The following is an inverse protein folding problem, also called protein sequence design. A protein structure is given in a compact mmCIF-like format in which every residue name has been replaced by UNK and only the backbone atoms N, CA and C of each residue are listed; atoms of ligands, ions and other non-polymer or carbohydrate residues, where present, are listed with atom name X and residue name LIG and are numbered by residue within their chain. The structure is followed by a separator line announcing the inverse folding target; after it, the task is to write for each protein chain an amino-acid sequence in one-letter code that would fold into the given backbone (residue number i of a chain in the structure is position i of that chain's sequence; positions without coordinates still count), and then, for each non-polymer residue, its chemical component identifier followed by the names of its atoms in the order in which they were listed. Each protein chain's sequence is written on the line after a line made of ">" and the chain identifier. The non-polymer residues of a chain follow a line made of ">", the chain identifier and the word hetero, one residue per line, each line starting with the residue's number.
data_IF_676071292463
#
_entry.id   IF_676071292463
#
_cell.length_a   1.000
_cell.length_b   1.000
_cell.length_c   1.000
_cell.angle_alpha   90.00
_cell.angle_beta   90.00
_cell.angle_gamma   90.00
#
_symmetry.space_group_name_H-M   'P 1'
#
loop_
_entity.id
_entity.type
_entity.pdbx_description
1 polymer ?
#
# COMPACT_ATOMS: atom_id res chain seq x y z
N UNK A 1 26.13 7.38 15.84
CA UNK A 1 26.43 6.19 16.36
C UNK A 1 27.87 5.78 16.97
N UNK A 2 28.91 6.74 16.98
CA UNK A 2 30.34 6.46 17.52
C UNK A 2 30.20 6.89 19.01
N UNK A 3 29.26 7.58 19.85
CA UNK A 3 29.17 8.02 20.64
C UNK A 3 28.25 7.02 21.60
N UNK A 4 27.53 6.04 20.51
CA UNK A 4 26.88 5.08 21.45
C UNK A 4 25.34 5.54 21.83
N UNK A 5 24.83 6.73 21.35
CA UNK A 5 23.42 7.21 21.31
C UNK A 5 22.49 6.55 19.99
N UNK A 6 21.55 6.80 20.52
CA UNK A 6 20.49 6.29 19.71
C UNK A 6 20.13 6.81 18.72
N UNK A 7 19.87 7.46 17.64
CA UNK A 7 18.88 8.44 17.13
C UNK A 7 17.82 7.79 16.78
N UNK A 8 16.72 8.35 17.19
CA UNK A 8 15.48 8.12 16.54
C UNK A 8 14.73 9.12 15.98
N UNK A 9 13.97 8.88 14.57
CA UNK A 9 13.38 9.72 13.78
C UNK A 9 11.81 9.51 14.00
N UNK A 10 11.38 10.85 14.60
CA UNK A 10 9.44 11.04 14.89
C UNK A 10 9.43 11.60 13.89
N UNK A 11 8.36 10.75 12.80
CA UNK A 11 7.60 11.41 11.59
C UNK A 11 6.45 11.33 11.53
N UNK A 12 5.69 12.43 11.38
CA UNK A 12 3.91 12.35 11.67
C UNK A 12 3.33 12.00 9.86
N UNK A 13 2.26 11.24 9.80
CA UNK A 13 1.82 11.04 8.78
C UNK A 13 0.44 12.25 8.90
N UNK A 14 0.22 13.09 8.09
CA UNK A 14 -0.82 13.79 7.91
C UNK A 14 -2.26 12.99 7.54
N UNK A 15 -2.31 12.04 7.17
CA UNK A 15 -3.15 10.94 7.10
C UNK A 15 -3.75 10.24 8.39
N UNK A 16 -3.08 10.22 9.41
CA UNK A 16 -3.76 9.67 10.53
C UNK A 16 -4.84 10.97 11.41
N UNK A 17 -4.16 12.55 11.39
CA UNK A 17 -4.84 13.56 11.70
C UNK A 17 -6.53 13.32 10.61
N UNK A 18 -6.36 13.05 9.09
CA UNK A 18 -7.49 12.99 8.50
C UNK A 18 -8.16 11.88 8.89
N UNK A 19 -8.19 10.31 8.96
CA UNK A 19 -8.76 9.91 9.77
C UNK A 19 -9.08 9.72 11.28
N UNK A 20 -8.63 10.76 11.78
CA UNK A 20 -9.34 11.37 13.34
C UNK A 20 -10.41 12.00 12.84
N UNK A 21 -10.13 13.29 12.43
CA UNK A 21 -10.90 14.10 11.92
C UNK A 21 -12.39 13.53 10.92
N UNK A 22 -12.24 12.21 9.64
CA UNK A 22 -13.02 11.97 9.25
C UNK A 22 -13.90 10.97 10.33
N UNK A 23 -13.17 10.37 11.18
CA UNK A 23 -14.65 9.78 12.64
C UNK A 23 -15.07 10.54 13.40
N UNK A 24 -14.36 11.35 13.48
CA UNK A 24 -15.17 13.32 14.26
C UNK A 24 -16.21 13.18 13.46
N UNK A 25 -16.11 14.08 12.59
CA UNK A 25 -17.27 13.96 11.33
C UNK A 25 -18.03 13.27 11.03
N UNK A 26 -17.88 11.84 11.28
CA UNK A 26 -18.98 10.97 11.17
C UNK A 26 -20.02 10.87 12.25
N UNK A 27 -19.33 10.82 13.29
CA UNK A 27 -19.87 10.98 14.84
C UNK A 27 -20.95 12.11 14.76
N UNK A 28 -20.19 13.37 14.55
CA UNK A 28 -21.16 14.39 14.41
C UNK A 28 -22.33 14.85 13.74
N UNK A 29 -22.43 14.14 12.82
CA UNK A 29 -23.35 14.18 11.50
C UNK A 29 -24.46 12.64 11.98
N UNK A 30 -23.71 11.91 11.93
CA UNK A 30 -24.89 10.26 12.32
C UNK A 30 -25.09 9.88 13.38
N UNK A 31 -24.58 10.52 14.94
CA UNK A 31 -24.28 10.11 15.60
C UNK A 31 -23.22 8.50 15.85
N UNK A 32 -23.00 8.20 14.82
CA UNK A 32 -21.96 6.76 14.94
C UNK A 32 -20.34 7.23 14.88
N UNK A 33 -20.36 6.29 16.57
CA UNK A 33 -18.48 6.44 16.45
C UNK A 33 -18.04 5.08 16.09
N UNK A 34 -16.77 5.76 14.83
CA UNK A 34 -16.44 4.90 14.09
C UNK A 34 -14.94 4.86 15.07
N UNK A 35 -14.50 3.76 15.49
CA UNK A 35 -13.00 3.48 15.95
C UNK A 35 -12.48 2.99 14.52
N UNK A 36 -11.03 3.52 14.04
CA UNK A 36 -10.43 3.48 12.83
C UNK A 36 -9.52 2.13 12.97
N UNK A 37 -9.47 1.35 14.03
CA UNK A 37 -8.62 0.26 14.04
C UNK A 37 -9.40 -1.23 13.92
N UNK A 38 -10.67 -1.16 13.91
CA UNK A 38 -11.92 -1.62 14.33
C UNK A 38 -12.36 -2.15 12.41
N UNK A 39 -11.74 -0.74 11.77
CA UNK A 39 -12.70 -1.08 10.38
C UNK A 39 -12.08 -2.26 9.24
N UNK A 40 -13.26 -2.66 8.50
CA UNK A 40 -12.73 -4.41 8.36
C UNK A 40 -11.57 -4.16 7.03
N UNK A 41 -10.79 -4.77 6.75
CA UNK A 41 -10.08 -4.82 5.91
C UNK A 41 -10.22 -5.54 4.29
N UNK A 42 -11.54 -6.03 4.25
CA UNK A 42 -12.49 -7.05 3.31
C UNK A 42 -13.56 -6.34 2.74
N UNK A 43 -13.48 -4.64 2.94
CA UNK A 43 -14.89 -4.02 2.91
C UNK A 43 -15.09 -3.81 1.24
N UNK A 44 -16.37 -4.25 0.68
CA UNK A 44 -16.73 -4.38 -1.13
C UNK A 44 -16.51 -3.15 -1.56
N UNK A 45 -17.33 -2.29 -0.52
CA UNK A 45 -17.47 -0.67 -0.75
C UNK A 45 -16.05 -0.32 -1.38
N UNK A 46 -15.23 -0.41 -0.23
CA UNK A 46 -14.02 0.24 -0.57
C UNK A 46 -12.92 -0.16 -1.40
N UNK A 47 -13.33 -1.64 -1.66
CA UNK A 47 -12.52 -1.94 -3.27
C UNK A 47 -13.37 -1.60 -4.42
N UNK A 48 -14.26 -1.65 -4.61
CA UNK A 48 -15.34 -0.90 -5.85
C UNK A 48 -14.61 0.22 -6.15
N UNK A 49 -14.80 1.49 -4.98
CA UNK A 49 -14.67 2.93 -4.81
C UNK A 49 -12.61 2.62 -5.59
N UNK A 50 -12.15 1.92 -5.37
CA UNK A 50 -10.63 1.39 -5.57
C UNK A 50 -10.49 1.30 -7.44
N UNK A 51 -11.55 0.62 -7.63
CA UNK A 51 -11.95 -0.45 -8.76
C UNK A 51 -12.56 0.94 -10.09
N UNK A 52 -13.43 1.76 -9.31
CA UNK A 52 -14.07 2.92 -9.82
C UNK A 52 -12.73 3.88 -10.74
N UNK A 53 -11.87 4.00 -9.70
CA UNK A 53 -10.91 5.04 -10.14
C UNK A 53 -10.64 6.54 -9.17
N UNK A 54 -12.05 6.52 -8.66
CA UNK A 54 -12.20 7.58 -7.56
C UNK A 54 -11.59 7.27 -6.14
N UNK A 55 -9.93 7.63 -6.46
CA UNK A 55 -9.35 7.51 -5.34
C UNK A 55 -8.35 8.89 -4.88
N UNK A 56 -9.24 9.91 -4.97
CA UNK A 56 -8.83 11.34 -5.30
C UNK A 56 -8.88 11.11 -3.05
N UNK A 57 -7.82 11.82 -2.54
CA UNK A 57 -7.17 11.75 -1.27
C UNK A 57 -7.66 10.34 -0.17
N UNK A 58 -7.27 9.43 -1.26
CA UNK A 58 -6.99 7.97 -0.23
C UNK A 58 -5.12 7.68 -0.05
N UNK A 59 -5.05 7.90 1.19
CA UNK A 59 -4.04 7.58 1.47
C UNK A 59 -3.03 6.57 0.24
N UNK A 60 -1.52 7.19 -0.07
CA UNK A 60 -0.79 6.39 -0.93
C UNK A 60 -1.09 6.05 -2.36
N UNK A 61 -2.55 5.95 -2.28
CA UNK A 61 -2.92 5.33 -4.00
C UNK A 61 -3.75 6.59 -4.62
N UNK A 62 -4.06 7.61 -4.31
CA UNK A 62 -4.42 8.39 -5.14
C UNK A 62 -3.62 9.10 -6.55
N UNK A 63 -2.59 8.60 -6.83
CA UNK A 63 -1.60 8.79 -7.98
C UNK A 63 -1.90 8.26 -9.12
N UNK A 64 -2.14 9.00 -10.62
CA UNK A 64 -2.39 8.24 -11.63
C UNK A 64 -1.69 7.15 -12.01
N UNK A 65 -0.80 6.75 -11.69
CA UNK A 65 -0.19 4.97 -11.74
C UNK A 65 -0.69 4.51 -10.68
N UNK A 66 -1.51 4.61 -9.83
CA UNK A 66 -2.24 3.74 -9.05
C UNK A 66 -3.67 3.70 -9.77
N UNK A 67 -4.11 4.75 -10.38
CA UNK A 67 -5.17 4.31 -10.89
C UNK A 67 -5.17 3.88 -11.90
N UNK A 68 -3.57 3.91 -12.67
CA UNK A 68 -3.48 2.99 -14.34
C UNK A 68 -3.53 1.60 -13.37
N UNK A 69 -2.45 1.21 -12.16
CA UNK A 69 -2.78 -0.38 -12.12
C UNK A 69 -3.64 -0.74 -11.58
N UNK A 70 -4.77 -0.20 -10.90
CA UNK A 70 -5.95 -1.25 -10.75
C UNK A 70 -6.98 -0.54 -11.96
N UNK A 71 -6.43 -0.44 -12.66
CA UNK A 71 -7.63 -0.61 -13.54
C UNK A 71 -7.26 -1.80 -14.55
N UNK A 72 -5.74 -2.41 -14.39
CA UNK A 72 -5.28 -3.24 -14.90
C UNK A 72 -5.40 -4.52 -14.09
N UNK A 73 -5.29 -3.99 -12.60
CA UNK A 73 -5.03 -5.21 -11.69
C UNK A 73 -6.37 -4.82 -10.69
N UNK A 74 -7.35 -4.96 -11.14
CA UNK A 74 -8.21 -4.57 -10.14
C UNK A 74 -8.64 -5.32 -8.70
N UNK A 75 -8.31 -4.53 -7.47
CA UNK A 75 -8.44 -5.57 -5.99
C UNK A 75 -9.52 -5.65 -6.05
N UNK A 76 -9.52 -7.18 -5.19
CA UNK A 76 -10.46 -7.51 -4.74
C UNK A 76 -10.55 -7.77 -3.28
N UNK A 77 -9.14 -8.24 -2.92
CA UNK A 77 -8.93 -8.28 -1.66
C UNK A 77 -7.83 -8.08 -0.96
N UNK A 78 -7.11 -7.67 0.36
CA UNK A 78 -6.20 -6.91 0.79
C UNK A 78 -4.96 -7.21 0.39
N UNK A 79 -4.53 -8.63 0.32
CA UNK A 79 -3.47 -8.43 -0.44
C UNK A 79 -3.22 -8.26 -2.29
N UNK A 80 -4.22 -7.73 -2.63
CA UNK A 80 -3.93 -7.00 -4.02
C UNK A 80 -3.34 -5.70 -3.60
N UNK A 81 -3.84 -5.17 -2.66
CA UNK A 81 -3.05 -3.99 -2.34
C UNK A 81 -1.71 -3.90 -1.81
N UNK A 82 -1.48 -4.79 -0.79
CA UNK A 82 -0.14 -5.07 -0.31
C UNK A 82 0.54 -5.66 -1.09
N UNK A 83 0.17 -5.97 -2.60
CA UNK A 83 0.59 -6.67 -3.87
C UNK A 83 1.49 -5.29 -4.42
N UNK A 84 0.66 -4.28 -4.58
CA UNK A 84 0.51 -3.21 -5.35
C UNK A 84 1.14 -1.93 -4.84
N UNK A 85 1.00 -1.75 -3.62
CA UNK A 85 1.87 -1.11 -3.06
C UNK A 85 3.73 -1.69 -3.28
N UNK A 86 3.87 -2.46 -3.30
CA UNK A 86 5.29 -2.86 -3.30
C UNK A 86 5.44 -3.09 -4.98
N UNK A 87 4.49 -3.18 -5.64
CA UNK A 87 5.09 -3.10 -6.86
C UNK A 87 5.29 -2.00 -7.99
N UNK A 88 4.53 -0.98 -7.38
CA UNK A 88 3.87 0.59 -7.90
C UNK A 88 5.51 1.27 -7.79
N UNK A 89 6.42 1.05 -8.48
CA UNK A 89 7.82 1.51 -8.02
C UNK A 89 8.55 1.30 -9.38
N UNK A 90 9.59 2.47 -9.67
CA UNK A 90 9.97 2.67 -10.93
C UNK A 90 10.81 0.94 -11.28
N UNK A 91 11.75 0.76 -10.03
CA UNK A 91 12.69 -0.55 -10.33
C UNK A 91 11.99 -1.58 -10.74
N UNK A 92 10.54 -2.13 -9.97
CA UNK A 92 9.96 -3.03 -10.76
C UNK A 92 9.06 -3.09 -11.74
N UNK A 93 8.66 -1.49 -11.97
CA UNK A 93 7.85 -1.13 -13.76
C UNK A 93 9.11 -1.16 -14.66
N UNK A 94 10.33 -0.81 -13.97
CA UNK A 94 11.43 -0.79 -15.35
C UNK A 94 11.55 -2.20 -15.82
N UNK A 95 11.57 -2.93 -14.81
CA UNK A 95 12.09 -4.50 -14.96
C UNK A 95 11.25 -5.14 -15.83
N UNK A 96 10.00 -5.06 -16.13
CA UNK A 96 9.11 -5.89 -16.41
C UNK A 96 8.04 -6.78 -15.33
N UNK A 97 8.82 -6.73 -14.68
CA UNK A 97 8.08 -7.66 -13.37
C UNK A 97 6.19 -7.72 -13.12
N UNK A 98 6.11 -6.02 -12.96
CA UNK A 98 4.42 -5.94 -12.84
C UNK A 98 3.75 -6.21 -13.96
N UNK A 99 4.60 -6.38 -15.16
CA UNK A 99 3.36 -6.87 -16.46
C UNK A 99 3.53 -7.99 -16.37
N UNK A 100 4.85 -9.20 -16.09
CA UNK A 100 4.01 -9.99 -15.63
C UNK A 100 3.39 -10.86 -14.56
N UNK A 101 3.33 -10.08 -13.22
CA UNK A 101 2.65 -10.18 -12.70
C UNK A 101 1.38 -10.12 -12.99
N UNK A 102 0.79 -8.93 -13.88
CA UNK A 102 -0.60 -8.82 -13.78
C UNK A 102 -0.71 -9.64 -14.77
N UNK A 103 -0.18 -10.26 -16.00
CA UNK A 103 -0.71 -11.16 -16.72
C UNK A 103 -1.23 -12.81 -16.27
N UNK A 104 -0.33 -12.85 -14.95
CA UNK A 104 -0.64 -14.39 -14.26
C UNK A 104 -1.91 -13.54 -13.27
N UNK A 105 -2.17 -12.89 -12.13
CA UNK A 105 -3.17 -12.53 -11.52
C UNK A 105 -4.41 -12.19 -12.65
N UNK A 106 -4.34 -11.62 -13.85
CA UNK A 106 -5.24 -11.88 -14.78
C UNK A 106 -5.86 -12.84 -15.22
N UNK A 107 -5.21 -14.32 -14.98
CA UNK A 107 -5.66 -15.06 -15.78
C UNK A 107 -5.07 -15.58 -16.85
N UNK A 108 -4.40 -14.10 -17.74
CA UNK A 108 -3.86 -14.65 -19.23
C UNK A 108 -2.79 -15.52 -19.15
N UNK A 109 -2.05 -15.67 -17.72
CA UNK A 109 -0.75 -16.66 -18.03
C UNK A 109 -1.10 -17.68 -17.02
N UNK A 110 -1.04 -18.95 -17.11
CA UNK A 110 -1.45 -20.19 -15.71
C UNK A 110 -0.12 -19.76 -15.01
N UNK A 111 -0.67 -19.46 -13.52
CA UNK A 111 0.30 -19.87 -12.21
C UNK A 111 1.16 -20.86 -12.36
N UNK A 112 2.77 -20.44 -12.29
CA UNK A 112 3.55 -21.79 -12.22
C UNK A 112 4.36 -21.62 -10.94
N UNK A 113 4.34 -22.35 -10.21
CA UNK A 113 5.35 -22.33 -9.29
C UNK A 113 6.52 -23.45 -9.85
N UNK A 114 7.73 -23.21 -9.14
CA UNK A 114 8.71 -23.67 -9.40
C UNK A 114 8.62 -25.15 -8.35
N UNK A 115 8.09 -25.50 -8.09
CA UNK A 115 7.59 -26.72 -7.18
C UNK A 115 6.62 -26.52 -5.99
N UNK A 116 5.81 -27.41 -6.08
CA UNK A 116 4.10 -27.44 -5.10
C UNK A 116 4.79 -27.04 -3.95
N UNK A 117 5.26 -27.75 -3.14
CA UNK A 117 6.08 -27.43 -1.74
C UNK A 117 5.99 -25.70 -1.41
N UNK A 118 6.58 -25.12 -2.54
CA UNK A 118 6.49 -23.41 -2.47
C UNK A 118 5.49 -23.05 -2.40
N UNK A 119 3.91 -23.66 -2.58
CA UNK A 119 2.70 -23.02 -3.38
C UNK A 119 2.16 -22.19 -2.04
N UNK A 120 2.81 -22.68 -0.81
CA UNK A 120 2.22 -21.72 1.04
C UNK A 120 2.74 -20.44 0.80
N UNK A 121 4.33 -20.24 -0.08
CA UNK A 121 4.36 -19.23 0.46
C UNK A 121 4.60 -18.40 -0.82
N UNK A 122 4.16 -18.36 -1.67
CA UNK A 122 3.98 -18.00 -2.97
C UNK A 122 2.86 -17.46 -3.68
N UNK A 123 1.85 -18.94 -3.24
CA UNK A 123 -0.03 -18.89 -3.72
C UNK A 123 -0.39 -17.37 -3.63
N UNK A 124 -0.19 -16.46 -2.82
CA UNK A 124 -0.61 -15.02 -2.37
C UNK A 124 0.01 -13.96 -3.00
N UNK A 125 1.50 -14.51 -4.05
CA UNK A 125 1.61 -13.42 -5.36
C UNK A 125 1.78 -14.53 -6.61
N UNK A 126 0.64 -15.29 -6.39
CA UNK A 126 0.77 -15.97 -7.88
C UNK A 126 2.03 -16.50 -8.82
N UNK A 127 2.70 -17.26 -7.22
CA UNK A 127 3.49 -17.95 -8.07
C UNK A 127 4.84 -17.05 -8.27
N UNK A 128 4.81 -15.81 -7.93
CA UNK A 128 5.89 -15.04 -8.36
C UNK A 128 6.62 -13.86 -6.49
N UNK A 129 8.05 -14.27 -6.66
CA UNK A 129 8.74 -13.40 -5.60
C UNK A 129 8.22 -12.20 -5.57
N UNK A 130 7.36 -11.53 -4.70
CA UNK A 130 7.39 -9.60 -4.22
C UNK A 130 8.19 -9.45 -3.31
N UNK A 131 8.00 -10.17 -1.87
CA UNK A 131 8.34 -10.03 -0.83
C UNK A 131 9.96 -9.79 -0.34
N UNK A 132 10.59 -9.45 0.41
CA UNK A 132 12.03 -9.82 0.86
C UNK A 132 11.74 -11.53 1.56
N UNK A 133 10.48 -11.29 2.33
CA UNK A 133 10.12 -12.56 3.17
C UNK A 133 9.60 -13.79 2.56
N UNK A 134 9.10 -13.22 1.26
CA UNK A 134 9.42 -15.31 0.99
C UNK A 134 10.64 -15.35 0.25
N UNK A 135 11.58 -14.42 -0.16
CA UNK A 135 12.89 -15.49 -0.18
C UNK A 135 13.87 -15.82 0.69
N UNK A 136 13.19 -15.41 1.97
CA UNK A 136 13.51 -15.81 3.50
C UNK A 136 13.22 -17.41 3.60
N UNK A 137 11.98 -17.48 3.46
CA UNK A 137 10.70 -18.06 3.64
C UNK A 137 11.00 -19.53 2.53
N UNK A 138 11.55 -19.01 1.40
CA UNK A 138 11.96 -19.95 0.39
C UNK A 138 13.12 -20.92 0.84
N UNK A 139 14.24 -19.84 0.97
CA UNK A 139 15.58 -20.29 1.70
C UNK A 139 15.22 -21.59 2.89
N UNK A 140 14.04 -20.90 3.77
CA UNK A 140 13.67 -22.00 4.64
C UNK A 140 13.05 -23.02 4.24
N UNK A 141 12.34 -23.03 3.98
CA UNK A 141 11.25 -24.38 3.37
C UNK A 141 12.46 -25.25 2.12
N UNK A 142 12.77 -24.84 1.74
CA UNK A 142 13.89 -25.58 -0.04
C UNK A 142 15.15 -25.74 1.20
N UNK A 143 15.17 -24.96 0.89
CA UNK A 143 17.54 -25.27 1.31
C UNK A 143 17.18 -25.60 2.97
N UNK A 144 16.51 -25.44 4.06
CA UNK A 144 15.99 -26.10 5.71
C UNK A 144 17.30 -24.74 6.65
N UNK A 145 17.44 -23.62 5.61
CA UNK A 145 17.55 -22.18 6.66
C UNK A 145 17.00 -21.74 7.79
N UNK A 146 18.07 -21.23 8.87
CA UNK A 146 17.25 -21.05 10.30
C UNK A 146 16.93 -19.58 10.00
N UNK A 147 16.02 -19.12 10.15
CA UNK A 147 15.71 -17.81 10.70
C UNK A 147 17.03 -16.77 10.21
N UNK A 148 18.11 -16.55 11.23
CA UNK A 148 18.83 -16.29 11.25
C UNK A 148 19.65 -16.10 9.86
N UNK A 149 20.13 -17.31 9.25
CA UNK A 149 20.67 -17.66 7.89
C UNK A 149 19.73 -16.82 7.03
N UNK A 150 18.56 -17.33 6.78
CA UNK A 150 18.08 -16.55 5.60
C UNK A 150 17.88 -15.44 5.52
N UNK A 151 17.63 -14.40 6.96
CA UNK A 151 18.07 -13.18 6.80
C UNK A 151 18.97 -12.41 6.50
N UNK A 152 20.41 -13.40 6.82
CA UNK A 152 21.63 -13.19 6.03
C UNK A 152 21.69 -13.25 4.77
N UNK A 153 21.00 -14.17 3.89
CA UNK A 153 20.97 -14.07 2.88
C UNK A 153 20.30 -13.08 2.47
N UNK A 154 18.71 -12.37 2.34
CA UNK A 154 18.27 -11.42 2.16
C UNK A 154 19.28 -9.72 1.84
N UNK A 155 20.04 -9.98 3.56
CA UNK A 155 20.71 -9.01 3.20
C UNK A 155 21.95 -9.08 2.29
N UNK A 156 22.83 -10.03 2.00
CA UNK A 156 23.61 -10.56 1.48
C UNK A 156 23.23 -10.37 -0.21
N UNK A 157 21.88 -10.73 -0.65
CA UNK A 157 21.66 -9.99 -2.04
C UNK A 157 21.14 -8.63 -2.01
N UNK A 158 20.30 -7.83 -1.05
CA UNK A 158 20.07 -6.61 -0.91
C UNK A 158 21.29 -5.58 -1.28
N UNK A 159 22.34 -5.89 -0.69
CA UNK A 159 23.57 -5.45 -0.96
C UNK A 159 24.43 -5.91 -1.66
N UNK A 160 24.45 -7.23 -2.37
CA UNK A 160 25.18 -6.93 -3.38
C UNK A 160 26.94 -7.98 -2.97
N UNK A 161 26.53 -8.48 -1.89
CA UNK A 161 28.23 -9.16 -1.05
C UNK A 161 28.22 -10.25 -1.99
N UNK A 162 29.05 -10.02 -2.76
CA UNK A 162 29.40 -11.58 -3.85
C UNK A 162 30.28 -12.29 -2.77
N UNK A 163 30.87 -12.49 -2.06
CA UNK A 163 31.74 -13.33 -1.27
C UNK A 163 30.45 -14.21 -0.42
N UNK A 164 29.93 -13.28 0.28
CA UNK A 164 28.82 -13.75 1.40
C UNK A 164 27.81 -14.79 0.43
N UNK A 165 27.15 -14.19 -0.91
CA UNK A 165 26.39 -14.72 -1.60
C UNK A 165 26.67 -16.29 -2.25
N UNK A 166 28.12 -16.24 -2.60
CA UNK A 166 28.72 -17.76 -3.02
C UNK A 166 28.50 -18.36 -1.65
N UNK A 167 29.13 -18.25 -0.84
CA UNK A 167 28.67 -18.96 -0.14
C UNK A 167 27.63 -19.52 0.47
N UNK A 168 26.56 -18.85 0.76
CA UNK A 168 25.03 -18.70 1.09
C UNK A 168 24.76 -19.88 0.02
N UNK A 169 25.14 -19.53 -1.64
CA UNK A 169 24.61 -20.48 -2.51
C UNK A 169 24.65 -22.05 -2.58
N UNK A 170 26.32 -22.03 -2.12
CA UNK A 170 26.91 -23.52 -1.68
C UNK A 170 25.43 -24.26 -0.65
N UNK A 171 26.10 -23.43 -0.06
CA UNK A 171 24.48 -23.92 1.40
C UNK A 171 23.01 -24.33 0.89
N UNK A 172 22.70 -23.60 -0.22
CA UNK A 172 21.32 -23.21 -0.72
C UNK A 172 21.34 -24.22 -1.40
N UNK A 173 21.75 -24.50 -2.47
CA UNK A 173 21.94 -26.08 -3.29
C UNK A 173 22.49 -27.72 -2.66
N UNK A 174 23.00 -27.03 -1.56
CA UNK A 174 23.11 -28.32 -0.37
C UNK A 174 21.99 -28.74 0.11
N UNK A 175 21.43 -28.21 0.75
CA UNK A 175 20.38 -27.67 1.56
C UNK A 175 19.24 -28.25 0.63
N UNK A 176 18.99 -27.92 -0.21
CA UNK A 176 18.21 -28.09 -1.29
C UNK A 176 17.86 -29.66 -1.71
N UNK A 177 18.89 -30.08 -1.79
CA UNK A 177 19.44 -31.10 -2.58
C UNK A 177 18.75 -32.45 -1.25
N UNK A 178 19.54 -31.82 0.03
CA UNK A 178 18.79 -32.99 0.98
C UNK A 178 17.91 -32.83 1.35
N UNK A 179 16.96 -31.84 0.92
CA UNK A 179 15.37 -31.96 1.35
C UNK A 179 14.91 -32.35 0.05
N UNK A 180 15.38 -32.98 -0.96
CA UNK A 180 14.78 -33.72 -1.89
C UNK A 180 14.19 -32.81 -3.17
N UNK A 181 14.78 -31.86 -3.47
CA UNK A 181 14.63 -30.91 -4.18
C UNK A 181 15.93 -30.69 -5.57
N UNK A 182 15.57 -30.69 -6.86
CA UNK A 182 16.95 -30.98 -7.69
C UNK A 182 17.38 -29.84 -7.65
N UNK A 183 18.78 -30.12 -8.07
CA UNK A 183 20.11 -28.95 -8.10
C UNK A 183 19.10 -28.21 -9.02
N UNK A 184 18.96 -28.54 -10.58
CA UNK A 184 18.28 -27.41 -11.27
C UNK A 184 17.29 -26.42 -10.61
N UNK A 185 16.16 -26.87 -9.99
CA UNK A 185 15.08 -26.09 -9.44
C UNK A 185 15.85 -25.27 -8.66
N UNK A 186 17.00 -25.63 -7.76
CA UNK A 186 17.68 -24.87 -6.53
C UNK A 186 18.49 -23.56 -7.17
N UNK A 187 19.22 -24.49 -8.45
CA UNK A 187 19.74 -23.05 -9.39
C UNK A 187 18.77 -21.78 -10.05
N UNK A 188 18.26 -22.17 -10.56
CA UNK A 188 16.69 -21.59 -10.77
C UNK A 188 16.10 -20.60 -10.32
N UNK A 189 15.64 -21.06 -8.92
CA UNK A 189 15.48 -19.98 -7.95
C UNK A 189 16.19 -19.35 -7.19
N UNK A 190 17.62 -19.70 -7.27
CA UNK A 190 18.67 -18.94 -6.90
C UNK A 190 18.96 -17.33 -7.55
N UNK A 191 19.20 -17.77 -8.82
CA UNK A 191 19.13 -16.73 -10.09
C UNK A 191 17.97 -15.77 -10.03
N UNK A 192 16.72 -16.21 -9.84
CA UNK A 192 15.05 -15.65 -9.88
C UNK A 192 15.19 -14.87 -8.65
N UNK A 193 15.76 -15.25 -7.44
CA UNK A 193 15.63 -14.61 -6.42
C UNK A 193 16.58 -13.40 -6.18
N UNK A 194 17.59 -13.87 -6.63
CA UNK A 194 18.83 -12.92 -7.07
C UNK A 194 18.34 -11.73 -7.50
N UNK A 195 16.96 -12.07 -8.93
CA UNK A 195 17.14 -10.79 -9.99
C UNK A 195 16.16 -9.81 -8.98
N UNK A 196 15.18 -10.43 -8.63
CA UNK A 196 14.56 -9.99 -7.28
C UNK A 196 14.50 -9.03 -6.13
N UNK A 197 16.05 -9.57 -5.68
CA UNK A 197 16.43 -9.05 -4.11
C UNK A 197 16.88 -7.60 -4.55
N UNK A 198 16.99 -7.17 -5.87
CA UNK A 198 16.93 -5.60 -6.27
C UNK A 198 15.84 -4.73 -6.31
N UNK A 199 14.55 -5.71 -6.16
CA UNK A 199 13.08 -4.79 -6.31
C UNK A 199 12.18 -5.38 -5.09
N UNK A 200 12.68 -6.17 -4.26
CA UNK A 200 11.86 -7.20 -3.32
C UNK A 200 11.66 -6.20 -2.01
N UNK A 201 10.24 -6.00 -1.80
CA UNK A 201 9.79 -5.16 -0.93
C UNK A 201 9.80 -5.81 0.78
N UNK A 202 9.70 -4.98 1.48
CA UNK A 202 9.60 -5.10 2.41
C UNK A 202 7.65 -5.58 2.87
N UNK A 203 7.08 -6.74 3.27
CA UNK A 203 5.93 -7.03 3.46
C UNK A 203 5.18 -6.12 4.49
N UNK A 204 5.78 -5.99 5.53
CA UNK A 204 5.39 -5.45 6.77
C UNK A 204 5.37 -4.44 6.48
N UNK A 205 5.91 -3.50 5.88
CA UNK A 205 5.53 -2.47 5.71
C UNK A 205 4.49 -1.74 4.27
N UNK A 206 4.43 -3.03 3.06
CA UNK A 206 3.56 -2.84 2.37
C UNK A 206 2.00 -2.93 3.08
N UNK A 207 1.89 -4.33 3.78
CA UNK A 207 0.75 -4.52 4.70
C UNK A 207 0.41 -3.03 6.07
N UNK A 208 1.18 -2.53 6.52
CA UNK A 208 1.21 -1.53 7.34
C UNK A 208 0.00 -0.46 6.60
N UNK A 209 0.57 -0.15 5.53
CA UNK A 209 0.26 0.88 4.38
C UNK A 209 -0.69 0.72 4.26
N UNK A 210 -1.12 -0.63 3.24
CA UNK A 210 -2.37 -1.28 3.29
C UNK A 210 -4.07 -0.77 4.15
N UNK A 211 -3.60 -1.06 5.37
CA UNK A 211 -4.64 -0.62 6.18
C UNK A 211 -4.72 0.28 6.51
N UNK A 212 -4.19 1.73 6.14
CA UNK A 212 -4.52 2.81 6.33
C UNK A 212 -4.80 3.04 4.31
N UNK A 213 -4.41 2.56 3.87
CA UNK A 213 -5.51 2.38 2.02
C UNK A 213 -6.78 1.80 2.62
N UNK A 214 -7.18 0.78 3.09
CA UNK A 214 -8.08 0.32 3.11
C UNK A 214 -8.99 1.35 4.33
N UNK A 215 -8.62 1.97 5.69
CA UNK A 215 -9.13 2.59 6.38
C UNK A 215 -9.83 4.29 5.43
N UNK A 216 -8.77 4.80 4.78
CA UNK A 216 -9.37 5.66 4.01
C UNK A 216 -10.47 5.65 3.09
N UNK A 217 -10.18 4.20 2.18
CA UNK A 217 -11.49 3.94 1.12
C UNK A 217 -12.63 3.63 1.71
N UNK A 218 -12.62 3.07 2.88
CA UNK A 218 -13.70 2.55 3.73
C UNK A 218 -14.33 3.95 3.81
N UNK A 219 -13.84 5.18 5.11
CA UNK A 219 -14.41 5.98 5.19
C UNK A 219 -15.21 7.08 3.99
N UNK A 220 -14.44 6.97 2.92
CA UNK A 220 -14.59 7.65 1.45
C UNK A 220 -15.72 7.14 0.86
N UNK A 221 -15.84 5.47 1.07
CA UNK A 221 -17.32 5.08 0.35
C UNK A 221 -18.42 4.93 0.81
N UNK A 222 -18.10 5.02 2.59
CA UNK A 222 -19.33 5.02 3.03
C UNK A 222 -19.57 6.42 3.78
N UNK A 223 -18.97 7.69 3.89
CA UNK A 223 -19.10 8.55 4.61
C UNK A 223 -18.26 9.77 4.04
N UNK A 224 -18.49 9.62 2.48
CA UNK A 224 -18.04 10.34 1.48
C UNK A 224 -17.91 12.30 1.92
N UNK A 225 -18.92 12.68 2.41
CA UNK A 225 -18.94 14.11 2.66
C UNK A 225 -18.03 14.18 3.79
N UNK A 226 -18.46 13.42 5.14
CA UNK A 226 -17.42 13.45 6.41
C UNK A 226 -16.25 13.25 5.83
N UNK A 227 -15.20 12.70 5.35
CA UNK A 227 -14.29 12.29 5.01
C UNK A 227 -13.64 13.21 3.96
N UNK A 228 -14.37 13.72 3.12
CA UNK A 228 -13.80 14.33 2.12
C UNK A 228 -13.36 16.07 2.80
N UNK A 229 -14.19 16.29 3.62
CA UNK A 229 -14.38 17.27 4.50
C UNK A 229 -13.05 17.57 5.05
N UNK A 230 -13.00 16.42 6.06
CA UNK A 230 -11.04 15.97 6.51
C UNK A 230 -10.21 16.39 5.97
N UNK A 231 -10.49 15.90 4.13
CA UNK A 231 -8.86 15.82 3.30
C UNK A 231 -8.52 16.97 2.91
N UNK A 232 -10.03 17.89 2.41
CA UNK A 232 -10.09 19.47 2.45
C UNK A 232 -9.52 20.30 3.22
N UNK A 233 -9.84 19.92 4.59
CA UNK A 233 -9.39 20.50 5.95
C UNK A 233 -7.89 20.53 6.13
N UNK A 234 -7.09 19.24 5.98
CA UNK A 234 -6.25 18.99 6.01
C UNK A 234 -4.74 19.63 4.90
N UNK A 235 -5.70 19.99 3.78
CA UNK A 235 -4.66 20.73 2.43
C UNK A 235 -5.56 22.40 2.09
N UNK A 236 -5.72 22.87 3.57
CA UNK A 236 -6.55 24.39 3.70
C UNK A 236 -5.05 25.35 2.83
N UNK A 237 -4.08 25.08 3.19
CA UNK A 237 -2.73 25.41 2.99
C UNK A 237 -1.81 25.35 1.61
N UNK A 238 -2.58 24.81 0.84
CA UNK A 238 -2.29 23.99 -0.70
C UNK A 238 -3.52 24.29 -1.73
N UNK A 239 -3.31 25.22 -2.12
CA UNK A 239 -4.21 25.71 -3.20
C UNK A 239 -4.47 24.58 -4.56
N UNK A 240 -2.96 24.30 -4.87
CA UNK A 240 -3.63 23.08 -6.05
C UNK A 240 -4.25 21.96 -5.47
N UNK A 241 -3.66 21.60 -4.40
CA UNK A 241 -4.35 20.58 -4.24
C UNK A 241 -5.67 20.86 -3.78
N UNK A 242 -5.99 21.50 -2.92
CA UNK A 242 -7.61 21.93 -2.75
C UNK A 242 -8.32 21.99 -3.62
N UNK A 243 -7.67 22.55 -5.03
CA UNK A 243 -8.53 22.97 -6.50
C UNK A 243 -8.73 21.17 -7.15
N UNK A 244 -8.00 20.87 -6.73
CA UNK A 244 -8.16 19.17 -7.28
C UNK A 244 -9.10 18.45 -6.44
N UNK A 245 -9.22 18.18 -5.27
CA UNK A 245 -9.82 17.93 -4.35
C UNK A 245 -11.43 18.55 -4.50
N UNK A 246 -11.64 19.72 -4.65
CA UNK A 246 -12.85 20.36 -4.97
C UNK A 246 -13.42 19.50 -6.10
N UNK A 247 -13.35 19.92 -7.17
CA UNK A 247 -12.92 19.35 -8.41
C UNK A 247 -13.45 17.95 -8.49
N UNK A 248 -12.29 17.22 -8.23
CA UNK A 248 -12.63 15.84 -7.70
C UNK A 248 -14.21 15.59 -7.18
N UNK A 249 -14.55 16.49 -5.62
CA UNK A 249 -15.85 16.34 -4.89
C UNK A 249 -17.19 16.31 -5.91
N UNK A 250 -17.21 17.71 -6.29
CA UNK A 250 -18.18 17.67 -7.30
C UNK A 250 -17.80 16.81 -8.94
N UNK A 251 -17.74 16.20 -8.91
CA UNK A 251 -17.65 15.29 -10.23
C UNK A 251 -18.41 13.79 -9.31
N UNK A 252 -17.69 13.49 -8.24
CA UNK A 252 -18.02 12.11 -7.61
C UNK A 252 -19.60 12.31 -6.68
N UNK A 253 -20.34 13.55 -6.42
CA UNK A 253 -21.63 13.33 -6.15
C UNK A 253 -21.38 14.03 -4.62
N UNK A 254 -20.59 14.98 -4.23
CA UNK A 254 -20.08 15.32 -2.80
C UNK A 254 -19.64 16.67 -3.39
N UNK A 255 -20.78 17.73 -3.67
CA UNK A 255 -20.40 18.96 -4.01
C UNK A 255 -20.13 19.70 -2.49
N UNK A 256 -19.30 20.49 -3.19
CA UNK A 256 -18.24 21.80 -2.08
C UNK A 256 -19.08 22.62 -2.36
N UNK A 257 -20.06 22.95 -0.92
CA UNK A 257 -20.71 24.80 -1.34
C UNK A 257 -19.69 26.08 -1.21
N UNK A 258 -19.87 26.96 -2.06
CA UNK A 258 -19.51 28.06 -1.68
C UNK A 258 -19.37 28.45 -0.04
N UNK A 259 -18.12 29.67 0.75
CA UNK A 259 -18.13 29.70 1.69
C UNK A 259 -19.59 30.96 2.03
N UNK A 260 -19.70 31.07 3.59
CA UNK A 260 -20.98 31.81 3.81
C UNK A 260 -20.64 32.30 5.04
N UNK A 261 -20.60 33.32 5.33
CA UNK A 261 -20.60 34.19 6.69
C UNK A 261 -21.42 33.64 7.76
N UNK A 262 -22.69 33.05 7.56
CA UNK A 262 -23.45 32.60 8.71
C UNK A 262 -23.60 30.89 9.47
N UNK A 263 -22.83 30.30 8.24
CA UNK A 263 -22.73 28.94 7.90
C UNK A 263 -21.70 28.12 7.91
N UNK A 264 -20.93 29.00 7.41
CA UNK A 264 -19.18 28.07 7.69
C UNK A 264 -18.59 28.21 8.78
N UNK A 265 -17.74 27.15 8.98
CA UNK A 265 -17.37 27.22 9.72
C UNK A 265 -15.69 27.76 9.25
N UNK A 266 -14.23 27.25 10.33
CA UNK A 266 -13.14 28.12 9.81
C UNK A 266 -12.83 26.66 9.22
N UNK A 267 -13.02 25.59 9.34
CA UNK A 267 -12.62 24.34 8.44
C UNK A 267 -13.65 24.07 7.35
N UNK A 268 -13.58 22.88 6.85
CA UNK A 268 -14.27 21.86 5.78
C UNK A 268 -15.34 21.57 6.51
N UNK A 269 -16.57 21.56 6.31
CA UNK A 269 -17.62 21.19 7.60
C UNK A 269 -18.74 20.29 6.91
N UNK A 270 -18.81 18.73 6.92
CA UNK A 270 -20.16 18.19 6.17
C UNK A 270 -21.09 18.19 6.38
N UNK A 271 -22.15 18.81 5.52
CA UNK A 271 -23.85 19.03 5.58
C UNK A 271 -24.87 18.18 4.73
N UNK A 272 -25.62 18.37 5.15
CA UNK A 272 -26.89 17.07 4.30
C UNK A 272 -26.44 17.15 2.78
N UNK A 273 -26.33 18.11 2.02
CA UNK A 273 -25.83 18.38 0.75
C UNK A 273 -24.87 18.29 0.33
N UNK A 274 -23.53 18.11 1.30
CA UNK A 274 -22.68 17.94 0.43
C UNK A 274 -21.30 18.20 1.25
N UNK A 275 -20.50 19.39 0.98
CA UNK A 275 -19.38 20.13 2.23
C UNK A 275 -19.32 21.37 2.04
N UNK A 276 -19.46 22.43 3.16
CA UNK A 276 -19.50 23.84 3.31
C UNK A 276 -18.16 24.03 3.15
N UNK A 277 -17.92 24.81 2.37
CA UNK A 277 -16.22 25.58 2.43
C UNK A 277 -16.26 25.99 3.46
N UNK A 278 -14.96 26.06 4.27
CA UNK A 278 -14.75 26.62 5.75
C UNK A 278 -13.74 28.22 5.23
N UNK A 279 -14.17 29.09 6.06
CA UNK A 279 -13.85 30.34 6.10
C UNK A 279 -11.92 30.72 5.84
N UNK A 280 -11.53 29.58 6.40
CA UNK A 280 -9.83 29.66 7.02
C UNK A 280 -9.69 29.16 5.00
N UNK A 281 -9.92 28.61 4.53
CA UNK A 281 -9.55 28.22 3.32
C UNK A 281 -9.67 29.83 2.36
N UNK A 282 -10.64 30.85 2.18
CA UNK A 282 -10.51 31.79 1.50
C UNK A 282 -8.80 32.48 1.59
N UNK A 283 -8.39 32.89 0.84
CA UNK A 283 -7.06 33.83 1.10
C UNK A 283 -7.37 35.04 1.75
N UNK A 284 -7.19 35.32 2.70
CA UNK A 284 -6.51 36.79 3.36
C UNK A 284 -7.62 36.01 4.56
N UNK A 285 -7.96 35.26 5.10
CA UNK A 285 -8.95 34.94 6.16
C UNK A 285 -8.45 33.78 7.38
N UNK A 286 -7.42 34.39 8.32
CA UNK A 286 -6.81 33.73 9.27
C UNK A 286 -7.67 32.87 10.52
N UNK A 287 -7.23 32.14 11.05
CA UNK A 287 -8.09 31.43 11.98
C UNK A 287 -8.56 32.45 13.44
N UNK A 288 -7.63 33.64 13.13
CA UNK A 288 -7.88 34.25 14.53
C UNK A 288 -8.82 35.38 14.64
#
# INVERSE_FOLDING_TARGET
>A
PDLGLLKMDFLGLRTLGVLSRACRNVELTTGRKIVPEEIPTDDEAAFALMRSGNMDGLFQVEGGLYVSLFARLPPHRFSDIVASIALNRPGPLESGMVEDYIKVASGKTPVHYYDERLRPVLEETYGTMVYQEQIMQVSMVMSGFSAGKADKLRKAMGKKKLEVMRALQEDWNNGAVENGYSLEIAKKIWDDAEKFAKYAFNKSHSAAYSILVMRTAYLKAHYPNEYMAAVLSSYMGNTDRLIRYISSCNHNGTPVLPPDINSSNAEFTPVENGIRFGLVGVRGVGRN
#
